data_IF_300368034222
#
_entry.id   IF_300368034222
#
_cell.length_a   1.000
_cell.length_b   1.000
_cell.length_c   1.000
_cell.angle_alpha   90.00
_cell.angle_beta   90.00
_cell.angle_gamma   90.00
#
_symmetry.space_group_name_H-M   'P 1'
#
loop_
_entity.id
_entity.type
_entity.pdbx_description
1 polymer ?
#
# COMPACT_ATOMS: atom_id res chain seq x y z
N UNK A 1 -10.82 32.72 -33.36
CA UNK A 1 -12.19 31.53 -33.15
C UNK A 1 -12.10 30.92 -31.78
N UNK A 2 -12.38 30.58 -30.46
CA UNK A 2 -12.07 30.10 -29.42
C UNK A 2 -13.35 28.72 -29.69
N UNK A 3 -11.96 27.45 -30.02
CA UNK A 3 -12.71 26.71 -30.37
C UNK A 3 -13.37 26.14 -28.30
N UNK A 4 -14.61 26.10 -28.89
CA UNK A 4 -15.37 24.89 -27.21
C UNK A 4 -15.07 23.85 -27.15
N UNK A 5 -14.01 23.79 -26.36
CA UNK A 5 -13.32 22.33 -26.08
C UNK A 5 -14.37 21.65 -25.36
N UNK A 6 -15.65 21.87 -24.98
CA UNK A 6 -16.66 21.13 -24.26
C UNK A 6 -17.29 20.57 -25.51
N UNK A 7 -17.41 20.83 -26.26
CA UNK A 7 -18.02 20.19 -27.67
C UNK A 7 -17.56 19.15 -28.06
N UNK A 8 -15.82 19.02 -28.19
CA UNK A 8 -14.88 17.91 -28.43
C UNK A 8 -15.02 17.00 -27.12
N UNK A 9 -15.43 17.11 -26.21
CA UNK A 9 -15.73 16.20 -25.18
C UNK A 9 -16.87 15.17 -25.38
N UNK A 10 -16.84 14.33 -24.96
CA UNK A 10 -18.10 13.17 -25.72
C UNK A 10 -18.01 11.76 -24.71
N UNK A 11 -19.25 12.25 -23.87
CA UNK A 11 -19.35 11.07 -22.39
C UNK A 11 -18.30 11.04 -21.44
N UNK A 12 -18.10 12.75 -21.50
CA UNK A 12 -17.28 12.92 -20.07
C UNK A 12 -18.11 13.00 -18.47
N UNK A 13 -18.05 12.67 -17.30
CA UNK A 13 -18.30 12.97 -16.36
C UNK A 13 -18.32 15.03 -15.92
N UNK A 14 -19.70 14.69 -15.30
CA UNK A 14 -19.68 16.58 -15.07
C UNK A 14 -18.64 16.77 -13.83
N UNK A 15 -18.21 15.69 -12.90
CA UNK A 15 -17.81 15.95 -11.79
C UNK A 15 -16.02 16.23 -12.25
N UNK A 16 -15.70 17.69 -11.92
CA UNK A 16 -14.49 18.42 -11.90
C UNK A 16 -13.88 17.65 -10.50
N UNK A 17 -13.29 16.65 -10.93
CA UNK A 17 -11.63 16.38 -10.09
C UNK A 17 -10.81 16.52 -10.51
N UNK A 18 -10.43 17.43 -9.96
CA UNK A 18 -9.00 18.43 -9.92
C UNK A 18 -8.06 17.06 -9.29
N UNK A 19 -6.87 17.48 -9.61
CA UNK A 19 -5.67 16.26 -9.45
C UNK A 19 -5.29 16.73 -7.76
N UNK A 20 -6.03 16.28 -6.80
CA UNK A 20 -5.85 16.47 -5.45
C UNK A 20 -7.27 16.25 -4.38
N UNK A 21 -8.29 16.61 -5.36
CA UNK A 21 -9.46 17.09 -4.93
C UNK A 21 -10.15 15.75 -5.02
N UNK A 22 -9.66 14.44 -4.42
CA UNK A 22 -10.61 13.21 -4.78
C UNK A 22 -11.24 13.34 -3.66
N UNK A 23 -12.69 13.40 -3.71
CA UNK A 23 -13.42 13.17 -1.92
C UNK A 23 -12.37 11.96 -1.25
N UNK A 24 -12.06 12.51 -0.01
CA UNK A 24 -11.98 11.55 0.98
C UNK A 24 -12.72 10.23 0.89
N UNK A 25 -12.48 9.06 0.58
CA UNK A 25 -13.11 7.72 0.81
C UNK A 25 -11.92 7.26 1.73
N UNK A 26 -12.73 6.97 3.20
CA UNK A 26 -12.05 6.66 4.22
C UNK A 26 -11.49 4.94 3.43
N UNK A 27 -10.38 4.31 3.76
CA UNK A 27 -10.13 3.19 3.28
C UNK A 27 -10.67 1.83 4.64
N UNK A 28 -11.20 1.40 3.71
CA UNK A 28 -11.77 -0.14 4.38
C UNK A 28 -10.95 -1.19 4.92
N UNK A 29 -11.14 -2.20 5.82
CA UNK A 29 -10.45 -3.60 5.88
C UNK A 29 -10.97 -4.25 4.41
N UNK A 30 -11.73 -3.99 4.06
CA UNK A 30 -12.03 -5.19 2.72
C UNK A 30 -11.12 -4.12 2.03
N UNK A 31 -10.96 -2.98 1.39
CA UNK A 31 -9.89 -2.36 0.54
C UNK A 31 -8.21 -2.64 0.96
N UNK A 32 -7.85 -2.75 2.06
CA UNK A 32 -6.84 -3.42 2.57
C UNK A 32 -6.37 -5.15 2.36
N UNK A 33 -7.50 -5.69 2.29
CA UNK A 33 -7.71 -7.11 2.05
C UNK A 33 -7.56 -6.96 0.36
N UNK A 34 -8.10 -6.65 -0.42
CA UNK A 34 -8.27 -6.74 -1.69
C UNK A 34 -6.50 -6.49 -1.84
N UNK A 35 -6.00 -4.97 -1.39
CA UNK A 35 -4.83 -4.79 -2.06
C UNK A 35 -3.75 -5.61 -1.45
N UNK A 36 -3.86 -6.43 -0.35
CA UNK A 36 -2.94 -7.51 -0.05
C UNK A 36 -2.72 -8.19 -1.04
N UNK A 37 -4.25 -8.78 -1.20
CA UNK A 37 -4.26 -10.03 -2.26
C UNK A 37 -3.87 -9.96 -3.14
N UNK A 38 -4.04 -8.91 -3.93
CA UNK A 38 -3.56 -8.41 -5.23
C UNK A 38 -2.12 -8.27 -5.11
N UNK A 39 -1.53 -7.68 -4.53
CA UNK A 39 -0.03 -7.64 -4.34
C UNK A 39 0.71 -8.88 -4.09
N UNK A 40 0.23 -9.58 -3.19
CA UNK A 40 0.39 -11.03 -3.66
C UNK A 40 0.31 -12.21 -4.94
N UNK A 41 -0.63 -12.01 -5.54
CA UNK A 41 -0.94 -12.79 -6.52
C UNK A 41 0.51 -11.90 -7.70
N UNK A 42 1.09 -10.71 -7.35
CA UNK A 42 1.93 -10.47 -8.07
C UNK A 42 3.17 -10.75 -7.95
N UNK A 43 3.39 -11.22 -6.63
CA UNK A 43 4.62 -11.18 -5.95
C UNK A 43 4.53 -13.34 -6.34
N UNK A 44 3.37 -13.45 -6.41
CA UNK A 44 3.05 -15.17 -6.48
C UNK A 44 3.48 -15.50 -8.54
N UNK A 45 3.21 -14.74 -9.29
CA UNK A 45 3.45 -14.63 -11.00
C UNK A 45 5.03 -14.08 -11.00
N UNK A 46 5.52 -13.37 -10.16
CA UNK A 46 6.89 -12.85 -10.35
C UNK A 46 7.73 -14.20 -9.72
N UNK A 47 7.61 -15.09 -9.07
CA UNK A 47 8.20 -15.60 -8.52
C UNK A 47 8.11 -17.16 -8.95
N UNK A 48 7.14 -17.53 -9.60
CA UNK A 48 6.50 -18.91 -10.54
C UNK A 48 7.84 -18.26 -12.58
N UNK A 49 7.98 -16.95 -12.40
CA UNK A 49 8.60 -16.81 -13.98
C UNK A 49 10.10 -16.26 -13.58
N UNK A 50 10.52 -16.67 -12.56
CA UNK A 50 11.75 -16.20 -11.86
C UNK A 50 12.94 -17.59 -11.57
N UNK A 51 13.63 -17.12 -12.64
CA UNK A 51 14.80 -17.86 -12.81
C UNK A 51 15.65 -17.07 -11.61
N UNK A 52 16.83 -17.84 -10.97
CA UNK A 52 17.97 -17.35 -9.97
C UNK A 52 19.12 -17.67 -11.02
N UNK A 53 19.42 -15.76 -11.16
CA UNK A 53 20.75 -15.83 -12.12
C UNK A 53 22.19 -16.75 -11.12
N UNK A 54 23.46 -16.56 -11.48
CA UNK A 54 24.82 -17.10 -10.97
C UNK A 54 25.19 -16.04 -9.94
N UNK A 55 24.45 -14.79 -10.27
CA UNK A 55 24.76 -13.48 -9.26
C UNK A 55 23.46 -12.76 -8.95
N UNK A 56 22.92 -12.76 -7.58
CA UNK A 56 21.94 -12.21 -7.42
C UNK A 56 21.82 -10.52 -7.60
N UNK A 57 22.93 -9.73 -7.51
CA UNK A 57 23.31 -8.65 -8.38
C UNK A 57 22.68 -8.34 -9.72
N UNK A 58 22.66 -9.68 -10.48
CA UNK A 58 22.38 -9.37 -11.86
C UNK A 58 20.70 -9.85 -12.03
N UNK A 59 20.16 -10.44 -10.96
CA UNK A 59 18.51 -10.77 -10.74
C UNK A 59 17.39 -9.83 -11.01
N UNK A 60 17.13 -10.03 -11.82
CA UNK A 60 16.07 -8.71 -12.84
C UNK A 60 14.05 -9.38 -11.71
N UNK A 61 14.50 -9.04 -10.39
CA UNK A 61 13.15 -9.69 -9.52
C UNK A 61 12.53 -7.85 -9.47
N UNK A 62 11.45 -8.00 -10.04
CA UNK A 62 10.56 -6.87 -9.37
C UNK A 62 9.37 -6.97 -8.49
N UNK A 63 9.12 -7.25 -7.36
CA UNK A 63 7.70 -8.07 -7.39
C UNK A 63 7.48 -7.19 -5.40
N UNK A 64 6.05 -6.59 -5.33
CA UNK A 64 6.03 -6.28 -4.16
C UNK A 64 6.14 -7.63 -2.90
N UNK A 65 6.38 -7.15 -1.89
CA UNK A 65 6.69 -8.29 -0.63
C UNK A 65 7.99 -9.05 -0.48
N UNK A 66 8.46 -9.62 -1.66
CA UNK A 66 8.98 -10.68 -1.48
C UNK A 66 10.11 -10.48 -2.29
N UNK A 67 11.65 -10.62 -1.87
CA UNK A 67 12.67 -10.40 -3.02
C UNK A 67 13.49 -11.86 -2.40
N UNK A 68 14.13 -11.94 -3.59
CA UNK A 68 15.33 -13.18 -3.17
C UNK A 68 16.78 -12.53 -2.80
N UNK A 69 17.29 -13.20 -1.79
CA UNK A 69 18.31 -13.20 -1.07
C UNK A 69 18.87 -14.05 -1.30
N UNK A 70 20.11 -14.07 -0.43
CA UNK A 70 21.66 -14.48 -1.23
C UNK A 70 21.33 -16.00 -1.47
N UNK A 71 20.67 -16.50 -0.06
CA UNK A 71 20.15 -18.34 -0.07
C UNK A 71 18.95 -18.49 0.23
N UNK A 72 18.11 -17.79 -0.76
CA UNK A 72 16.75 -18.30 -0.45
C UNK A 72 15.76 -17.00 -0.33
N UNK A 73 14.48 -16.92 -0.14
CA UNK A 73 13.84 -15.51 -0.37
C UNK A 73 12.87 -14.55 0.91
N UNK A 74 12.90 -13.81 0.95
CA UNK A 74 12.83 -12.95 2.38
C UNK A 74 11.35 -12.68 1.95
N UNK A 75 10.39 -12.17 2.56
CA UNK A 75 8.57 -12.22 2.46
C UNK A 75 8.47 -11.42 3.84
N UNK A 76 8.17 -9.65 3.23
CA UNK A 76 7.79 -9.09 4.51
C UNK A 76 6.16 -8.82 3.63
N UNK A 77 5.09 -9.34 4.52
CA UNK A 77 3.60 -8.69 3.98
C UNK A 77 2.62 -7.77 4.91
N UNK A 78 3.01 -6.87 3.82
CA UNK A 78 2.38 -5.66 4.34
C UNK A 78 1.47 -4.85 3.58
N UNK A 79 1.35 -3.26 3.99
CA UNK A 79 0.20 -2.58 3.63
C UNK A 79 0.97 -1.24 3.26
N UNK A 80 0.11 -0.89 2.13
CA UNK A 80 0.73 0.66 2.03
C UNK A 80 2.30 0.75 1.55
N UNK A 81 2.62 1.93 0.94
CA UNK A 81 3.63 2.72 -0.45
C UNK A 81 4.96 2.01 0.02
N UNK A 82 5.07 2.03 1.82
CA UNK A 82 6.21 1.71 3.03
C UNK A 82 6.38 -0.33 2.56
N UNK A 83 5.09 -0.91 2.43
CA UNK A 83 5.32 -2.32 2.69
C UNK A 83 5.42 -2.69 4.67
N UNK A 84 4.58 -1.64 4.96
CA UNK A 84 5.10 -1.81 6.75
C UNK A 84 3.65 -3.26 6.75
N UNK A 85 4.77 -4.42 7.64
CA UNK A 85 4.20 -5.23 8.04
C UNK A 85 3.16 -5.14 9.12
N UNK A 86 1.99 -5.86 8.51
CA UNK A 86 1.13 -5.58 9.27
C UNK A 86 0.92 -6.60 11.00
N UNK A 87 1.74 -7.79 10.99
CA UNK A 87 2.42 -8.43 12.16
C UNK A 87 4.05 -8.71 11.89
N UNK A 88 4.76 -8.68 13.03
CA UNK A 88 5.79 -9.54 13.17
C UNK A 88 6.18 -10.48 12.33
N UNK A 89 5.22 -11.32 12.85
CA UNK A 89 4.84 -13.18 11.98
C UNK A 89 4.97 -13.38 10.60
N UNK A 90 4.50 -11.95 10.03
CA UNK A 90 4.23 -12.07 8.46
C UNK A 90 5.66 -11.55 7.77
N UNK A 91 6.41 -11.34 8.58
CA UNK A 91 7.79 -11.19 8.11
C UNK A 91 8.91 -12.44 8.45
N UNK A 92 9.28 -13.16 6.91
CA UNK A 92 9.39 -14.43 6.79
C UNK A 92 10.33 -15.08 5.67
N UNK A 93 11.32 -16.09 5.98
CA UNK A 93 12.45 -16.54 5.32
C UNK A 93 12.03 -17.59 4.71
N UNK A 94 12.49 -18.34 3.05
CA UNK A 94 12.79 -19.63 2.80
C UNK A 94 13.51 -19.52 2.10
N UNK A 95 13.65 -21.13 1.50
CA UNK A 95 15.07 -21.51 0.96
C UNK A 95 15.14 -21.46 -0.24
N UNK A 96 13.56 -22.24 -0.39
CA UNK A 96 13.12 -22.51 -2.21
C UNK A 96 11.93 -21.83 -2.81
N UNK A 97 12.17 -21.26 -3.59
CA UNK A 97 10.68 -20.31 -4.36
C UNK A 97 9.39 -20.93 -4.16
N UNK A 98 9.24 -22.66 -4.14
CA UNK A 98 8.23 -22.93 -4.51
C UNK A 98 7.82 -23.50 -2.86
N UNK A 99 8.50 -23.07 -1.86
CA UNK A 99 8.25 -23.26 -0.27
C UNK A 99 7.39 -21.47 -0.18
N UNK A 100 8.54 -20.14 -1.04
CA UNK A 100 7.71 -19.17 -0.49
C UNK A 100 5.94 -19.18 -1.13
N UNK A 101 6.27 -19.44 -2.62
CA UNK A 101 5.15 -19.54 -3.30
C UNK A 101 3.19 -20.14 -2.14
N UNK A 102 3.81 -21.23 -2.25
CA UNK A 102 3.21 -22.06 -1.15
C UNK A 102 2.57 -21.26 0.24
N UNK A 103 3.54 -20.61 0.93
CA UNK A 103 3.61 -19.67 1.96
C UNK A 103 2.71 -18.66 1.72
N UNK A 104 2.70 -17.99 0.56
CA UNK A 104 2.00 -16.67 -0.05
C UNK A 104 0.41 -17.18 -0.31
N UNK A 105 0.29 -18.42 -0.57
CA UNK A 105 -0.59 -18.74 -1.30
C UNK A 105 -1.88 -19.26 0.12
N UNK A 106 -1.27 -19.67 0.83
CA UNK A 106 -1.59 -20.16 2.30
C UNK A 106 -2.28 -18.80 2.79
N UNK A 107 -1.21 -17.87 3.16
CA UNK A 107 -1.63 -16.59 3.47
C UNK A 107 -2.46 -15.93 2.73
N UNK A 108 -2.42 -15.68 1.32
CA UNK A 108 -3.59 -15.29 0.71
C UNK A 108 -4.88 -16.01 0.87
N UNK A 109 -5.15 -17.36 1.18
CA UNK A 109 -6.36 -18.00 1.27
C UNK A 109 -7.11 -17.37 2.89
N UNK A 110 -6.03 -17.58 3.43
CA UNK A 110 -6.46 -16.92 4.73
C UNK A 110 -7.02 -14.93 5.01
N UNK A 111 -6.23 -14.35 4.16
CA UNK A 111 -6.55 -13.16 3.87
C UNK A 111 -8.42 -13.05 3.51
N UNK A 112 -8.16 -14.09 2.17
CA UNK A 112 -9.75 -14.20 2.04
C UNK A 112 -10.58 -15.06 2.54
N UNK A 113 -10.46 -15.51 3.42
CA UNK A 113 -11.50 -16.31 4.47
C UNK A 113 -11.79 -15.37 5.55
N UNK A 114 -11.31 -14.24 5.64
CA UNK A 114 -11.35 -13.24 6.83
C UNK A 114 -10.91 -13.60 7.91
N UNK A 115 -9.60 -14.56 8.03
CA UNK A 115 -8.87 -14.88 9.22
C UNK A 115 -8.06 -13.97 10.33
N UNK A 116 -7.61 -12.81 8.94
CA UNK A 116 -6.95 -11.50 9.61
C UNK A 116 -7.38 -10.01 9.87
N UNK A 117 -8.85 -10.72 9.79
CA UNK A 117 -9.61 -8.84 9.96
C UNK A 117 -9.63 -8.13 11.07
N UNK A 118 -9.38 -8.57 11.97
CA UNK A 118 -8.88 -8.33 13.34
C UNK A 118 -7.61 -7.41 13.27
N UNK A 119 -6.51 -8.08 12.56
CA UNK A 119 -5.12 -7.49 12.53
C UNK A 119 -5.35 -6.15 11.52
N UNK A 120 -6.05 -6.43 10.33
CA UNK A 120 -6.47 -5.19 9.56
C UNK A 120 -7.35 -4.41 10.09
N UNK A 121 -8.33 -4.17 10.97
CA UNK A 121 -8.75 -3.29 11.57
C UNK A 121 -8.01 -2.77 12.68
N UNK A 122 -7.25 -3.47 13.50
CA UNK A 122 -5.79 -2.95 14.18
C UNK A 122 -5.61 -1.84 13.44
N UNK A 123 -4.73 -1.97 12.04
CA UNK A 123 -3.70 -1.49 11.62
C UNK A 123 -4.33 -0.13 10.97
N UNK A 124 -5.40 -0.49 10.54
CA UNK A 124 -6.15 0.28 10.07
C UNK A 124 -6.68 1.84 11.07
N UNK A 125 -7.04 1.28 12.24
CA UNK A 125 -7.12 2.22 13.10
C UNK A 125 -5.57 3.05 13.95
N UNK A 126 -4.61 2.54 13.55
CA UNK A 126 -3.49 2.94 13.91
C UNK A 126 -3.35 4.14 12.86
N UNK A 127 -3.86 4.02 11.62
CA UNK A 127 -3.24 5.09 10.31
C UNK A 127 -4.31 5.89 11.11
N UNK A 128 -5.78 6.10 11.03
CA UNK A 128 -6.41 6.90 11.34
C UNK A 128 -6.07 7.71 12.76
N UNK A 129 -5.40 6.97 13.62
CA UNK A 129 -4.80 8.04 14.63
C UNK A 129 -3.51 8.68 14.41
N UNK A 130 -2.67 8.11 13.32
CA UNK A 130 -1.35 9.09 13.07
C UNK A 130 -2.17 10.22 12.65
N UNK A 131 -3.15 10.00 11.41
CA UNK A 131 -3.46 11.00 10.31
C UNK A 131 -4.05 12.12 11.65
N UNK A 132 -5.21 11.99 12.70
CA UNK A 132 -5.95 12.58 13.52
C UNK A 132 -4.45 13.59 14.00
N UNK A 133 -3.62 13.00 14.87
CA UNK A 133 -2.34 13.63 15.02
C UNK A 133 -1.76 14.33 14.24
N UNK A 134 -1.38 14.04 12.99
CA UNK A 134 -1.28 14.80 11.88
C UNK A 134 -1.99 15.98 12.00
N UNK A 135 -3.01 15.85 11.96
CA UNK A 135 -4.11 17.07 11.65
C UNK A 135 -4.05 17.61 13.07
N UNK A 136 -3.84 17.70 13.80
CA UNK A 136 -3.62 18.70 15.49
C UNK A 136 -2.59 19.39 15.02
N UNK A 137 -1.51 18.56 15.09
CA UNK A 137 0.00 18.92 14.59
C UNK A 137 -0.20 20.24 13.96
N UNK A 138 -0.47 20.05 12.76
CA UNK A 138 -0.87 20.97 11.95
C UNK A 138 -1.51 22.48 12.30
N UNK A 139 -2.91 22.01 12.94
CA UNK A 139 -3.84 22.56 13.34
C UNK A 139 -2.96 23.92 14.46
N UNK A 140 -2.13 23.67 15.11
CA UNK A 140 -1.41 23.88 16.48
C UNK A 140 -0.17 24.85 15.72
N UNK A 141 0.38 24.49 15.05
CA UNK A 141 1.40 25.04 14.12
C UNK A 141 0.54 26.31 13.55
N UNK A 142 -0.56 26.21 12.49
CA UNK A 142 -1.01 26.98 11.93
C UNK A 142 -1.54 28.33 13.33
N UNK A 143 -2.15 27.96 14.20
CA UNK A 143 -2.77 28.59 15.43
C UNK A 143 -1.49 29.59 15.76
N UNK A 144 -0.24 29.03 15.68
CA UNK A 144 0.69 29.51 16.58
C UNK A 144 1.51 30.45 15.25
N UNK A 145 1.70 30.66 14.02
CA UNK A 145 1.71 31.32 13.34
C UNK A 145 0.93 32.35 12.77
N UNK A 146 -0.68 32.12 13.56
CA UNK A 146 -1.37 33.50 13.23
C UNK A 146 -0.87 33.90 14.82
N UNK A 147 -1.07 33.74 15.84
CA UNK A 147 -0.53 34.35 16.86
C UNK A 147 0.60 35.40 16.76
N UNK A 148 1.59 34.40 16.03
CA UNK A 148 2.70 35.20 15.95
C UNK A 148 2.53 36.34 14.82
N UNK A 149 1.97 36.44 13.92
CA UNK A 149 1.27 37.20 12.73
C UNK A 149 0.73 38.31 13.57
N UNK A 150 -0.12 37.96 14.75
CA UNK A 150 -1.01 39.15 15.28
C UNK A 150 -0.02 40.18 16.30
N UNK A 151 1.22 39.72 17.11
CA UNK A 151 2.13 39.80 17.62
C UNK A 151 2.61 41.09 16.87
N UNK A 152 3.37 40.60 15.73
CA UNK A 152 4.21 41.77 15.05
C UNK A 152 3.13 42.96 14.05
N UNK A 153 2.15 42.91 14.66
CA UNK A 153 1.32 43.92 13.71
C UNK A 153 0.93 45.05 14.74
#
# INVERSE_FOLDING_TARGET
MTTNIAKLLVNTSATPILKGEKPYEPTTVKDMRDSIVERMDIAIDALEKFERPTYLKDAEFNAPMVKPVRNGYFAKVGHGLKNEAIHEDFSFYTETKEDMILNLENLKTAFETNEFDALLEAKLESYRERAEKGKEARKKNNEAKENELKVVA
#
